data_IF_408388621896
#
_entry.id   IF_408388621896
#
_cell.length_a   1.000
_cell.length_b   1.000
_cell.length_c   1.000
_cell.angle_alpha   90.00
_cell.angle_beta   90.00
_cell.angle_gamma   90.00
#
_symmetry.space_group_name_H-M   'P 1'
#
loop_
_entity.id
_entity.type
_entity.pdbx_description
1 polymer ?
#
# COMPACT_ATOMS: atom_id res chain seq x y z
N UNK A 1 -11.04 -15.15 -2.55
CA UNK A 1 -11.72 -15.38 -3.76
C UNK A 1 -11.67 -13.33 -3.86
N UNK A 2 -11.35 -13.63 -5.62
CA UNK A 2 -11.53 -11.88 -5.89
C UNK A 2 -13.26 -11.46 -6.07
N UNK A 3 -14.17 -12.17 -5.75
CA UNK A 3 -15.15 -11.45 -6.15
C UNK A 3 -15.16 -9.81 -5.29
N UNK A 4 -15.94 -9.01 -5.58
CA UNK A 4 -15.99 -7.38 -5.13
C UNK A 4 -16.80 -7.66 -4.05
N UNK A 5 -16.22 -6.65 -2.93
CA UNK A 5 -17.06 -6.72 -1.62
C UNK A 5 -18.41 -5.11 -1.67
N UNK A 6 -18.15 -4.42 -2.44
CA UNK A 6 -19.26 -3.45 -2.64
C UNK A 6 -19.24 -3.19 -4.75
N UNK A 7 -20.41 -2.88 -4.87
CA UNK A 7 -20.29 -2.38 -6.28
C UNK A 7 -19.33 -1.41 -6.92
N UNK A 8 -18.21 -0.72 -6.02
CA UNK A 8 -17.18 0.32 -6.56
C UNK A 8 -16.16 -0.16 -7.82
N UNK A 9 -16.23 -1.78 -7.48
CA UNK A 9 -15.63 -2.39 -8.59
C UNK A 9 -15.80 -3.75 -8.84
N UNK A 10 -15.24 -4.19 -10.17
CA UNK A 10 -15.44 -5.20 -10.86
C UNK A 10 -15.26 -6.48 -9.98
N UNK A 11 -13.88 -6.23 -9.95
CA UNK A 11 -13.49 -7.52 -8.92
C UNK A 11 -12.81 -6.93 -7.52
N UNK A 12 -12.31 -7.71 -6.54
CA UNK A 12 -11.50 -7.22 -5.01
C UNK A 12 -10.59 -6.59 -6.40
N UNK A 13 -9.48 -5.75 -6.25
CA UNK A 13 -8.93 -4.74 -6.40
C UNK A 13 -7.55 -4.24 -5.10
N UNK A 14 -7.91 -4.49 -4.09
CA UNK A 14 -7.44 -4.13 -2.86
C UNK A 14 -7.69 -4.85 -1.76
N UNK A 15 -7.01 -4.63 -0.36
CA UNK A 15 -7.06 -5.52 0.54
C UNK A 15 -8.55 -4.50 1.45
N UNK A 16 -8.06 -3.13 1.37
CA UNK A 16 -8.53 -2.51 2.32
C UNK A 16 -10.37 -2.57 1.93
N UNK A 17 -10.71 -2.78 0.80
CA UNK A 17 -12.72 -2.44 -0.15
C UNK A 17 -13.44 -3.45 1.09
N UNK A 18 -13.26 -4.68 1.95
CA UNK A 18 -13.88 -5.04 2.63
C UNK A 18 -14.32 -4.20 4.08
N UNK A 19 -13.18 -3.14 4.15
CA UNK A 19 -13.58 -2.71 5.34
C UNK A 19 -13.65 -1.39 5.59
N UNK A 20 -13.96 -0.89 4.04
CA UNK A 20 -15.08 0.68 3.86
C UNK A 20 -15.54 0.67 4.70
N UNK A 21 -16.81 0.24 5.67
CA UNK A 21 -17.55 1.01 6.16
C UNK A 21 -17.08 1.12 7.89
N UNK A 22 -15.78 0.61 8.10
CA UNK A 22 -15.14 0.75 9.45
C UNK A 22 -14.57 2.45 9.35
N UNK A 23 -13.87 2.71 7.96
CA UNK A 23 -13.27 4.00 7.64
C UNK A 23 -13.86 5.28 7.97
N UNK A 24 -15.36 5.35 8.00
CA UNK A 24 -16.54 6.44 8.51
C UNK A 24 -16.79 5.63 9.66
N UNK A 25 -16.87 5.06 10.42
CA UNK A 25 -17.37 4.58 11.93
C UNK A 25 -16.32 5.11 13.09
N UNK A 26 -16.60 6.19 13.95
CA UNK A 26 -15.86 6.65 14.59
C UNK A 26 -15.82 5.58 15.87
N UNK A 27 -16.69 4.91 16.44
CA UNK A 27 -17.07 3.76 16.83
C UNK A 27 -15.85 2.41 17.11
N UNK A 28 -15.53 2.33 15.95
CA UNK A 28 -14.32 1.39 15.71
C UNK A 28 -13.20 2.04 15.86
N UNK A 29 -12.20 1.30 16.92
CA UNK A 29 -10.89 1.48 17.30
C UNK A 29 -9.80 0.43 17.19
N UNK A 30 -8.82 0.33 16.98
CA UNK A 30 -7.19 -0.63 16.69
C UNK A 30 -7.12 -0.57 15.40
N UNK A 31 -6.67 -2.28 14.99
CA UNK A 31 -5.85 -2.87 13.85
C UNK A 31 -6.12 -3.62 13.22
N UNK A 32 -6.56 -3.73 12.05
CA UNK A 32 -6.97 -4.52 11.04
C UNK A 32 -6.10 -5.35 10.66
N UNK A 33 -5.63 -6.39 10.33
CA UNK A 33 -4.86 -6.74 9.18
C UNK A 33 -5.45 -8.05 8.66
N UNK A 34 -5.14 -8.27 6.81
CA UNK A 34 -5.62 -8.86 6.13
C UNK A 34 -5.04 -9.78 5.12
N UNK A 35 -5.08 -10.56 4.25
CA UNK A 35 -4.50 -11.19 3.02
C UNK A 35 -5.24 -11.52 1.93
N UNK A 36 -5.80 -10.70 1.36
CA UNK A 36 -6.80 -10.56 0.18
C UNK A 36 -6.35 -10.54 -1.22
N UNK A 37 -6.50 -11.58 -2.26
CA UNK A 37 -6.46 -11.96 -3.21
C UNK A 37 -7.16 -11.01 -4.12
N UNK A 38 -6.74 -10.02 -4.99
CA UNK A 38 -6.81 -9.24 -5.76
C UNK A 38 -6.37 -9.43 -7.50
N UNK A 39 -7.95 -8.60 -7.78
CA UNK A 39 -7.71 -8.95 -9.83
C UNK A 39 -7.78 -7.57 -10.00
N UNK A 40 -6.66 -6.70 -10.91
CA UNK A 40 -6.82 -5.98 -11.70
C UNK A 40 -6.76 -5.46 -12.99
N UNK A 41 -7.74 -5.05 -13.64
CA UNK A 41 -7.63 -5.13 -14.75
C UNK A 41 -7.24 -4.00 -15.58
N UNK A 42 -7.07 -2.65 -14.87
CA UNK A 42 -6.25 -1.51 -15.30
C UNK A 42 -4.70 -1.66 -15.53
N UNK A 43 -4.41 -2.37 -14.76
CA UNK A 43 -2.96 -2.33 -15.06
C UNK A 43 -2.41 -3.66 -16.07
N UNK A 44 -3.50 -4.09 -17.30
CA UNK A 44 -2.87 -5.24 -18.31
C UNK A 44 -2.18 -4.58 -19.25
N UNK A 45 -1.81 -3.24 -19.58
CA UNK A 45 -0.85 -2.74 -20.68
C UNK A 45 0.56 -2.84 -19.79
N UNK A 46 0.43 -3.33 -17.97
CA UNK A 46 2.20 -3.10 -17.48
C UNK A 46 2.18 -4.88 -17.37
N UNK A 47 1.38 -5.63 -17.46
CA UNK A 47 1.88 -7.19 -17.46
C UNK A 47 3.06 -7.47 -18.05
N UNK A 48 4.14 -8.44 -17.34
CA UNK A 48 5.34 -8.57 -18.46
C UNK A 48 6.42 -7.97 -17.86
N UNK A 49 6.12 -6.60 -17.42
CA UNK A 49 7.47 -5.82 -16.99
C UNK A 49 8.24 -6.32 -15.77
N UNK A 50 7.87 -7.36 -15.14
CA UNK A 50 8.39 -8.02 -13.91
C UNK A 50 8.04 -7.98 -12.47
N UNK A 51 6.68 -7.16 -12.38
CA UNK A 51 6.58 -6.18 -11.64
C UNK A 51 4.92 -6.08 -11.08
N UNK A 52 3.86 -5.83 -11.99
CA UNK A 52 2.62 -6.15 -12.72
C UNK A 52 2.24 -7.36 -12.82
N UNK A 53 1.20 -7.68 -11.88
CA UNK A 53 0.30 -9.01 -11.71
C UNK A 53 -1.11 -8.75 -11.77
N UNK A 54 -1.78 -9.41 -12.91
CA UNK A 54 -3.25 -9.30 -12.95
C UNK A 54 -3.63 -10.21 -11.40
N UNK A 55 -2.97 -10.92 -11.41
CA UNK A 55 -3.51 -11.41 -10.44
C UNK A 55 -2.76 -11.44 -9.34
N UNK A 56 -2.92 -11.19 -7.46
CA UNK A 56 -1.90 -10.81 -7.14
C UNK A 56 -2.34 -10.91 -5.09
N UNK A 57 -1.50 -11.46 -4.14
CA UNK A 57 -2.40 -10.95 -2.99
C UNK A 57 -1.53 -9.97 -2.15
N UNK A 58 -2.45 -9.02 -1.94
CA UNK A 58 -2.53 -7.86 -1.36
C UNK A 58 -2.47 -8.25 0.73
N UNK A 59 -1.38 -7.53 0.81
CA UNK A 59 -1.52 -7.76 2.13
C UNK A 59 -1.73 -6.65 3.31
N UNK A 60 -2.80 -6.10 4.34
CA UNK A 60 -3.07 -5.15 4.24
C UNK A 60 -3.21 -5.18 5.54
N UNK A 61 -2.84 -3.82 6.12
CA UNK A 61 -2.82 -3.37 7.68
C UNK A 61 -3.36 -2.07 7.70
N UNK A 62 -4.91 -2.16 8.27
CA UNK A 62 -5.80 -1.65 8.98
C UNK A 62 -5.66 -0.40 10.15
N UNK A 63 -5.24 0.67 10.15
CA UNK A 63 -5.45 1.68 12.01
C UNK A 63 -6.21 2.23 11.79
N UNK A 64 -6.93 2.25 12.15
CA UNK A 64 -8.29 2.90 12.93
C UNK A 64 -8.16 3.64 13.76
N UNK A 65 -8.54 4.66 13.67
CA UNK A 65 -9.21 5.86 14.55
C UNK A 65 -7.89 6.74 15.62
N UNK A 66 -7.31 6.03 16.49
CA UNK A 66 -5.90 6.51 17.36
C UNK A 66 -4.27 6.81 16.56
N UNK A 67 -4.11 5.46 15.33
CA UNK A 67 -2.79 5.89 14.54
C UNK A 67 -2.84 7.13 13.83
N UNK A 68 -1.71 7.42 13.86
CA UNK A 68 -1.12 8.47 12.99
C UNK A 68 -0.20 7.94 11.76
N UNK A 69 -0.42 8.60 10.82
CA UNK A 69 0.44 8.49 9.46
C UNK A 69 2.38 8.23 10.24
N UNK A 70 3.15 8.61 10.97
CA UNK A 70 4.10 8.68 11.21
C UNK A 70 3.94 7.11 12.20
N UNK A 71 2.87 6.08 12.77
CA UNK A 71 2.43 5.34 13.59
C UNK A 71 2.79 3.97 12.03
N UNK A 72 2.17 4.61 11.03
CA UNK A 72 2.42 3.53 9.96
C UNK A 72 3.44 3.54 9.39
N UNK A 73 3.91 4.67 8.98
CA UNK A 73 5.55 4.97 8.71
C UNK A 73 6.35 4.09 9.31
N UNK A 74 6.85 4.64 10.21
CA UNK A 74 7.27 3.43 11.50
C UNK A 74 7.18 1.89 11.72
N UNK A 75 5.96 1.44 11.34
CA UNK A 75 5.67 -0.12 11.42
C UNK A 75 6.43 -0.51 10.13
N UNK A 76 5.77 0.29 8.99
CA UNK A 76 6.13 -0.24 7.87
C UNK A 76 7.90 -0.20 7.53
N UNK A 77 8.20 0.94 8.44
CA UNK A 77 10.30 0.76 8.42
C UNK A 77 10.61 -0.39 8.84
N UNK A 78 10.19 -0.79 10.10
CA UNK A 78 10.38 -1.76 11.18
C UNK A 78 10.21 -3.26 10.10
N UNK A 79 9.02 -3.13 9.90
CA UNK A 79 8.99 -4.37 8.89
C UNK A 79 9.46 -4.91 7.89
N UNK A 80 9.58 -4.12 6.98
CA UNK A 80 10.80 -4.19 5.98
C UNK A 80 12.30 -4.57 6.44
N UNK A 81 12.69 -3.75 7.75
CA UNK A 81 13.52 -4.28 8.01
C UNK A 81 13.69 -5.61 8.82
N UNK A 82 12.54 -6.66 9.26
CA UNK A 82 13.08 -7.53 9.80
C UNK A 82 12.84 -8.50 8.52
N UNK A 83 12.67 -7.63 6.87
CA UNK A 83 13.25 -8.50 5.84
C UNK A 83 14.62 -7.80 5.21
N UNK A 84 15.30 -7.53 6.36
CA UNK A 84 16.83 -7.10 5.69
C UNK A 84 16.76 -5.79 4.64
N UNK A 85 15.33 -5.36 4.50
CA UNK A 85 15.12 -4.09 3.75
C UNK A 85 15.60 -3.01 4.25
N UNK A 86 15.86 -2.24 3.62
CA UNK A 86 15.79 -0.44 3.33
C UNK A 86 15.70 -0.19 2.51
N UNK A 87 14.24 0.90 2.42
CA UNK A 87 13.64 1.27 1.42
C UNK A 87 15.06 2.47 0.49
N UNK A 88 15.20 2.84 -0.68
CA UNK A 88 16.33 3.45 -1.62
C UNK A 88 15.80 4.79 -1.45
N UNK A 89 14.54 4.97 -1.46
CA UNK A 89 13.56 6.20 -1.28
C UNK A 89 12.21 6.04 -1.14
N UNK A 90 11.57 7.05 -0.82
CA UNK A 90 10.32 7.21 -0.37
C UNK A 90 9.25 8.49 -1.34
N UNK A 91 8.41 7.84 -1.84
CA UNK A 91 7.93 9.04 -2.23
C UNK A 91 6.72 10.21 -1.64
N UNK A 92 6.45 11.32 -1.53
CA UNK A 92 5.44 11.80 -0.73
C UNK A 92 4.71 12.75 -2.32
N UNK A 93 3.60 13.20 -2.28
CA UNK A 93 2.41 13.97 -2.49
C UNK A 93 3.38 15.52 -2.02
N UNK A 94 3.26 16.68 -3.42
CA UNK A 94 3.92 17.54 -2.89
C UNK A 94 3.06 18.64 -1.75
N UNK A 95 2.06 18.33 -1.89
CA UNK A 95 0.80 19.27 -1.03
C UNK A 95 1.26 18.38 0.72
N UNK A 96 1.88 17.15 0.75
CA UNK A 96 2.48 16.96 2.33
C UNK A 96 3.10 16.53 2.84
N UNK A 97 4.58 16.72 1.84
CA UNK A 97 5.85 17.20 2.47
C UNK A 97 6.42 18.01 3.31
N UNK A 98 5.71 19.03 3.47
CA UNK A 98 6.08 19.85 4.47
C UNK A 98 5.50 19.10 5.72
N UNK A 99 4.17 18.48 5.87
CA UNK A 99 4.08 17.19 7.13
C UNK A 99 4.07 16.49 7.40
N UNK A 100 4.70 15.78 6.10
CA UNK A 100 5.10 13.92 6.09
C UNK A 100 6.87 13.97 6.49
N UNK A 101 7.53 14.94 5.78
CA UNK A 101 9.16 15.02 5.70
C UNK A 101 9.33 14.34 7.12
N UNK A 102 9.09 14.93 7.56
CA UNK A 102 9.47 14.94 9.40
C UNK A 102 9.38 14.00 10.03
N UNK A 103 8.49 13.26 9.51
CA UNK A 103 8.07 11.83 9.99
C UNK A 103 9.24 10.43 9.73
N UNK A 104 9.73 10.47 8.42
CA UNK A 104 11.30 9.88 7.89
C UNK A 104 12.43 10.28 8.63
N UNK A 105 12.04 9.39 9.72
CA UNK A 105 14.02 9.58 10.50
C UNK A 105 14.81 8.18 9.54
N UNK A 106 16.10 8.38 10.17
CA UNK A 106 16.86 7.94 9.52
C UNK A 106 17.25 8.40 8.22
N UNK A 107 16.98 9.77 7.66
CA UNK A 107 17.50 9.93 6.44
C UNK A 107 17.40 8.82 5.04
N UNK A 108 16.11 8.46 5.17
CA UNK A 108 15.67 7.86 3.45
C UNK A 108 15.87 9.02 2.45
N UNK A 109 16.24 9.24 1.06
CA UNK A 109 15.55 9.78 0.60
C UNK A 109 14.38 9.92 0.60
N UNK A 110 13.25 11.10 0.19
CA UNK A 110 12.39 11.59 -0.29
C UNK A 110 12.23 12.58 -1.68
N UNK A 111 11.08 11.66 -2.26
CA UNK A 111 10.87 12.38 -3.44
C UNK A 111 9.56 12.74 -3.52
N UNK A 112 9.43 13.99 -4.24
CA UNK A 112 7.77 14.78 -4.38
C UNK A 112 7.35 14.14 -5.86
N UNK A 113 6.27 13.50 -5.47
CA UNK A 113 5.79 12.66 -6.70
C UNK A 113 4.11 13.08 -6.88
N UNK A 114 3.62 14.19 -7.54
CA UNK A 114 2.18 14.48 -7.87
C UNK A 114 1.18 13.20 -7.77
N UNK A 115 1.99 11.67 -8.73
CA UNK A 115 1.14 10.65 -8.86
C UNK A 115 0.85 9.62 -7.59
N UNK A 116 1.49 10.77 -6.36
CA UNK A 116 1.54 9.85 -4.59
C UNK A 116 0.30 9.84 -4.59
N UNK A 117 -0.95 9.53 -5.14
CA UNK A 117 -2.24 9.60 -4.43
C UNK A 117 -2.81 7.98 -4.84
N UNK A 118 -3.79 7.70 -3.98
CA UNK A 118 -4.82 6.65 -3.94
C UNK A 118 -5.77 6.33 -3.99
N UNK A 119 -6.86 5.95 -5.14
CA UNK A 119 -8.46 6.00 -5.12
C UNK A 119 -8.53 4.71 -5.35
N UNK A 120 -10.16 4.03 -5.24
CA UNK A 120 -10.49 3.29 -5.68
C UNK A 120 -12.03 3.30 -6.58
N UNK A 121 -12.11 5.30 -6.45
CA UNK A 121 -13.60 5.93 -7.44
C UNK A 121 -14.22 6.07 -5.91
N UNK A 122 -14.27 5.71 -4.86
CA UNK A 122 -15.64 6.26 -4.02
C UNK A 122 -14.62 6.43 -2.88
N UNK A 123 -13.49 6.38 -2.60
CA UNK A 123 -12.44 6.94 -1.13
C UNK A 123 -11.37 7.44 -2.08
N UNK A 124 -10.51 8.27 -1.71
CA UNK A 124 -9.29 8.74 -2.04
C UNK A 124 -8.30 9.50 -1.07
N UNK A 125 -7.34 9.31 -1.13
CA UNK A 125 -6.19 9.95 -0.34
C UNK A 125 -4.61 10.63 -1.17
N UNK A 126 -3.94 11.15 -0.35
CA UNK A 126 -2.69 11.10 -0.56
C UNK A 126 -1.94 10.30 0.20
N UNK A 127 -0.93 9.68 -0.82
CA UNK A 127 -0.21 8.82 0.24
C UNK A 127 1.39 8.88 0.24
N UNK A 128 2.24 7.99 0.78
CA UNK A 128 3.80 7.66 0.59
C UNK A 128 4.11 6.51 0.37
N UNK A 129 4.82 6.43 -0.79
CA UNK A 129 5.17 5.02 -1.34
C UNK A 129 6.79 4.94 -1.27
N UNK A 130 7.12 2.91 -0.62
CA UNK A 130 8.48 2.69 -0.80
C UNK A 130 9.26 1.96 -1.52
N UNK A 131 10.01 2.55 -2.08
CA UNK A 131 11.15 1.86 -3.27
C UNK A 131 11.80 1.37 -2.48
N UNK A 132 12.13 0.11 -3.39
CA UNK A 132 13.26 -0.38 -3.76
C UNK A 132 14.03 -1.13 -4.97
N UNK A 133 14.90 -1.14 -5.38
CA UNK A 133 15.48 -1.30 -6.74
C UNK A 133 14.36 -0.78 -7.68
N UNK A 134 13.67 0.51 -7.53
CA UNK A 134 12.77 1.01 -8.37
C UNK A 134 11.68 0.25 -8.57
N UNK A 135 11.35 -0.41 -7.48
CA UNK A 135 10.49 -1.11 -7.60
C UNK A 135 9.55 -0.82 -5.94
N UNK A 136 8.31 -0.46 -6.26
CA UNK A 136 7.47 0.30 -5.09
C UNK A 136 7.28 -1.21 -4.66
N UNK A 137 7.25 -0.88 -2.94
CA UNK A 137 7.17 -2.14 -1.85
C UNK A 137 6.30 -1.93 -1.46
N UNK A 138 5.32 -0.68 -1.20
CA UNK A 138 4.52 -0.40 -0.38
C UNK A 138 4.02 0.74 -0.03
N UNK A 139 2.61 0.91 0.34
CA UNK A 139 2.34 2.30 0.24
C UNK A 139 1.23 2.35 1.85
N UNK A 140 1.55 3.85 2.20
CA UNK A 140 1.09 4.21 3.50
C UNK A 140 -0.37 5.18 2.78
N UNK A 141 -1.29 4.90 3.11
CA UNK A 141 -2.44 5.72 2.34
C UNK A 141 -3.46 6.17 3.83
N UNK A 142 -3.21 7.45 4.23
CA UNK A 142 -4.41 8.01 5.19
C UNK A 142 -5.67 8.44 4.28
N UNK A 143 -6.46 7.30 4.69
CA UNK A 143 -8.49 7.14 4.18
C UNK A 143 -9.31 7.20 4.87
N UNK A 144 -9.89 8.89 5.34
CA UNK A 144 -10.73 9.53 6.09
C UNK A 144 -10.53 9.23 7.44
N UNK A 145 -10.76 8.46 8.53
CA UNK A 145 -10.26 8.00 9.63
C UNK A 145 -9.30 6.49 9.69
N UNK A 146 -9.32 6.10 8.61
CA UNK A 146 -8.31 4.71 8.85
C UNK A 146 -6.98 5.57 7.75
N UNK A 147 -6.26 4.63 8.47
CA UNK A 147 -4.54 4.79 7.19
C UNK A 147 -4.41 3.18 7.22
N UNK A 148 -4.68 3.08 5.76
CA UNK A 148 -4.06 1.40 4.98
C UNK A 148 -2.35 1.69 4.93
N UNK A 149 -2.06 0.78 5.26
CA UNK A 149 -0.69 0.23 5.04
C UNK A 149 -0.82 -1.16 4.01
N UNK A 150 -0.63 -0.61 3.13
CA UNK A 150 -0.83 -2.27 1.44
C UNK A 150 0.27 -2.06 0.96
N UNK A 151 0.63 -3.76 0.37
CA UNK A 151 1.39 -4.21 -0.31
C UNK A 151 1.59 -5.44 -0.63
N UNK A 152 1.94 -5.90 -2.09
CA UNK A 152 1.84 -7.04 -2.51
C UNK A 152 2.72 -8.33 -1.88
N UNK A 153 2.22 -9.30 -1.72
CA UNK A 153 3.29 -10.23 -1.31
C UNK A 153 4.15 -10.91 -2.22
N UNK A 154 3.59 -10.83 -3.22
CA UNK A 154 4.51 -11.75 -4.95
C UNK A 154 5.74 -10.18 -5.05
N UNK A 155 5.21 -9.25 -5.23
CA UNK A 155 6.20 -8.01 -5.07
C UNK A 155 7.50 -7.95 -4.25
N UNK A 156 7.03 -8.18 -3.00
CA UNK A 156 8.14 -8.31 -1.57
C UNK A 156 8.85 -9.81 -2.28
N UNK A 157 8.29 -10.80 -2.15
CA UNK A 157 8.91 -12.08 -2.90
C UNK A 157 10.25 -11.70 -3.18
N UNK A 158 9.81 -10.66 -4.44
CA UNK A 158 10.50 -10.60 -5.57
C UNK A 158 11.75 -9.78 -5.20
N UNK A 159 11.65 -8.82 -4.28
CA UNK A 159 12.50 -8.16 -4.07
C UNK A 159 13.56 -8.91 -2.67
N UNK A 160 13.15 -9.85 -2.12
CA UNK A 160 13.61 -10.17 -0.79
C UNK A 160 14.79 -11.44 -1.96
N UNK A 161 13.75 -12.40 -2.56
CA UNK A 161 14.56 -13.50 -2.88
C UNK A 161 15.09 -13.10 -4.13
N UNK A 162 15.12 -12.47 -5.42
CA UNK A 162 15.24 -12.04 -6.71
C UNK A 162 14.76 -12.99 -7.54
N UNK A 163 13.06 -13.58 -6.87
CA UNK A 163 13.16 -14.42 -7.80
C UNK A 163 11.38 -14.26 -8.58
N UNK A 164 11.71 -13.66 -9.73
CA UNK A 164 10.36 -13.94 -10.68
C UNK A 164 9.17 -14.82 -10.23
N UNK A 165 8.15 -14.44 -9.89
CA UNK A 165 7.42 -15.36 -10.22
C UNK A 165 6.95 -15.85 -11.71
N UNK A 166 6.85 -16.38 -12.50
CA UNK A 166 6.22 -16.69 -13.55
C UNK A 166 4.83 -17.04 -13.16
N UNK A 167 4.23 -15.68 -14.29
CA UNK A 167 2.89 -15.34 -14.11
C UNK A 167 2.22 -17.37 -14.58
N UNK A 168 1.85 -17.83 -13.95
CA UNK A 168 1.70 -19.56 -13.82
C UNK A 168 -0.08 -19.49 -15.12
N UNK A 169 0.64 -19.97 -16.15
CA UNK A 169 -0.28 -20.37 -16.92
C UNK A 169 -1.61 -20.94 -17.00
#
# INVERSE_FOLDING_TARGET
SVRPHDDTTLFCSAGMQQYKPLFSDPSHSGTVANSQACLRMGDLDEIGDGTHLLHFTMLGLFLLQEMTVGNAIDFWLEFLGTLGLVPDHVTIHPDRLMEWTPLYRGGVAIVADPECTWSDGSISGYCTEFYKHGVETGIVNPLGTCIDVGFGAERLNLIVNGTQQDDAR
#
